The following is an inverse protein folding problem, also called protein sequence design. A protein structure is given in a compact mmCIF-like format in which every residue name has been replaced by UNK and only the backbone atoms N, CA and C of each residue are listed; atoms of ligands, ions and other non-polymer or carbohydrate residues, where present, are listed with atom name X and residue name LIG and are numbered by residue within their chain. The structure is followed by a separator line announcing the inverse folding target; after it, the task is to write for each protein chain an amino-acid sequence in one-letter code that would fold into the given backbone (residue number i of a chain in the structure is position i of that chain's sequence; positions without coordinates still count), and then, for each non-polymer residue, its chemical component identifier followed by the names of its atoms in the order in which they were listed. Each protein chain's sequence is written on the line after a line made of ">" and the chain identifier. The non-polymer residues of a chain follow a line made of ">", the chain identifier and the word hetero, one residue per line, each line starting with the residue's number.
data_IF_905597469732
#
_entry.id   IF_905597469732
#
_cell.length_a   1.000
_cell.length_b   1.000
_cell.length_c   1.000
_cell.angle_alpha   90.00
_cell.angle_beta   90.00
_cell.angle_gamma   90.00
#
_symmetry.space_group_name_H-M   'P 1'
#
loop_
_entity.id
_entity.type
_entity.pdbx_description
1 polymer ?
#
# COMPACT_ATOMS: atom_id res chain seq x y z
N UNK A 1 9.71 9.03 1.60
CA UNK A 1 8.98 8.88 2.23
C UNK A 1 9.18 7.73 2.98
N UNK A 2 10.21 7.09 3.62
CA UNK A 2 9.94 6.20 5.11
C UNK A 2 9.61 4.92 4.25
N UNK A 3 8.64 4.90 2.80
CA UNK A 3 8.68 3.36 2.45
C UNK A 3 9.77 2.66 1.68
N UNK A 4 10.20 1.55 2.63
CA UNK A 4 10.79 0.65 1.63
C UNK A 4 10.10 -0.27 0.24
N UNK A 5 10.75 -0.77 -0.62
CA UNK A 5 10.24 -1.97 -1.62
C UNK A 5 10.17 -2.63 -1.09
N UNK A 6 9.02 -3.99 -1.23
CA UNK A 6 8.64 -4.89 -0.92
C UNK A 6 9.34 -5.90 -2.14
N UNK A 7 10.10 -6.59 -1.20
CA UNK A 7 11.02 -7.74 -1.62
C UNK A 7 10.01 -8.89 -2.30
N UNK A 8 8.83 -9.26 -1.75
CA UNK A 8 8.08 -10.52 -2.58
C UNK A 8 6.57 -9.39 -3.14
N UNK A 9 6.98 -8.33 -4.36
CA UNK A 9 5.74 -7.67 -4.61
C UNK A 9 5.48 -9.05 -6.13
N UNK A 10 4.09 -9.72 -5.59
CA UNK A 10 3.61 -10.81 -6.37
C UNK A 10 3.21 -9.90 -7.58
N UNK A 11 3.64 -9.72 -9.02
CA UNK A 11 3.02 -8.90 -10.51
C UNK A 11 1.47 -9.08 -10.11
N UNK A 12 1.02 -7.67 -9.61
CA UNK A 12 -1.04 -7.72 -9.73
C UNK A 12 -0.69 -6.92 -11.09
N UNK A 13 -1.29 -7.73 -12.33
CA UNK A 13 -2.25 -7.27 -13.17
C UNK A 13 -3.59 -7.42 -13.00
N UNK A 14 -3.71 -5.23 -13.18
CA UNK A 14 -5.59 -5.37 -13.25
C UNK A 14 -5.86 -6.06 -14.41
N UNK A 15 -7.60 -6.58 -14.65
CA UNK A 15 -7.37 -7.27 -15.98
C UNK A 15 -7.54 -6.41 -16.77
N UNK A 16 -7.64 -5.08 -16.90
CA UNK A 16 -7.73 -3.93 -17.91
C UNK A 16 -5.90 -4.10 -18.97
N UNK A 17 -4.95 -4.71 -18.35
CA UNK A 17 -3.27 -4.90 -18.69
C UNK A 17 -2.91 -3.99 -18.24
N UNK A 18 -3.11 -2.99 -16.73
CA UNK A 18 -2.20 -2.27 -16.33
C UNK A 18 -1.07 -2.94 -15.18
N UNK A 19 -0.16 -3.03 -15.49
CA UNK A 19 1.19 -3.83 -14.65
C UNK A 19 1.18 -3.43 -13.52
N UNK A 20 0.95 -3.71 -12.79
CA UNK A 20 1.90 -3.24 -10.90
C UNK A 20 2.94 -2.70 -11.13
N UNK A 21 3.25 -1.57 -11.41
CA UNK A 21 4.40 -0.75 -10.37
C UNK A 21 5.06 -1.09 -9.11
N UNK A 22 5.01 -1.96 -8.68
CA UNK A 22 5.91 -2.02 -7.24
C UNK A 22 4.92 -2.27 -6.22
N UNK A 23 4.60 -2.62 -5.35
CA UNK A 23 4.37 -2.76 -3.53
C UNK A 23 5.10 -2.06 -2.53
N UNK A 24 5.15 -0.98 -1.65
CA UNK A 24 5.61 -0.48 -1.00
C UNK A 24 5.15 -0.59 0.64
N UNK A 25 5.86 -0.62 1.59
CA UNK A 25 5.96 -0.74 3.10
C UNK A 25 6.23 0.19 3.64
N UNK A 26 5.50 1.08 4.68
CA UNK A 26 5.82 1.80 5.75
C UNK A 26 6.01 1.37 6.95
N UNK A 27 6.61 1.36 7.66
CA UNK A 27 6.85 0.44 9.05
C UNK A 27 7.41 1.59 10.33
N UNK A 28 6.97 1.62 11.30
CA UNK A 28 8.04 2.38 12.67
C UNK A 28 9.21 1.90 12.75
N UNK A 29 9.36 0.52 12.51
CA UNK A 29 10.94 -0.02 12.91
C UNK A 29 10.82 -1.44 12.06
N UNK A 30 12.05 -1.98 12.15
CA UNK A 30 12.26 -3.38 11.08
C UNK A 30 10.92 -4.68 11.60
N UNK A 31 11.11 -4.52 13.07
CA UNK A 31 10.28 -5.66 13.66
C UNK A 31 8.97 -4.60 13.97
N UNK A 32 8.34 -3.67 13.25
CA UNK A 32 7.27 -3.21 13.77
C UNK A 32 5.87 -5.01 13.16
N UNK A 33 5.25 -4.50 14.13
CA UNK A 33 3.81 -5.97 13.99
C UNK A 33 2.99 -5.38 12.63
N UNK A 34 2.68 -3.97 13.01
CA UNK A 34 2.32 -3.76 11.31
C UNK A 34 3.01 -2.98 10.72
N UNK A 35 2.23 -2.75 9.11
CA UNK A 35 2.76 -2.11 7.87
C UNK A 35 1.48 -1.26 7.29
N UNK A 36 1.47 0.05 7.06
CA UNK A 36 1.03 0.37 5.89
C UNK A 36 1.66 -0.04 4.69
N UNK A 37 0.75 -0.63 3.94
CA UNK A 37 0.82 -1.16 2.21
C UNK A 37 0.70 -0.55 1.58
N UNK A 38 0.85 -0.26 0.48
CA UNK A 38 1.20 0.44 -0.89
C UNK A 38 1.36 -0.84 -2.26
N UNK A 39 -0.05 -0.47 -3.25
CA UNK A 39 0.80 -0.78 -4.45
C UNK A 39 0.41 -0.08 -5.46
N UNK A 40 1.50 0.49 -6.39
CA UNK A 40 0.95 1.46 -7.48
C UNK A 40 0.56 0.73 -8.59
N UNK A 41 -0.02 1.69 -9.76
CA UNK A 41 -0.59 1.40 -10.76
C UNK A 41 -0.79 2.50 -11.40
N UNK A 42 0.19 2.10 -13.10
CA UNK A 42 0.28 3.75 -13.66
C UNK A 42 -1.21 3.04 -14.22
N UNK A 43 -2.11 4.59 -14.03
CA UNK A 43 -3.28 4.91 -15.22
C UNK A 43 -3.42 6.30 -16.09
N UNK A 44 -4.38 6.34 -16.20
CA UNK A 44 -4.08 8.01 -17.25
C UNK A 44 -4.72 8.94 -16.36
N UNK A 45 -3.32 9.63 -16.83
CA UNK A 45 -3.21 10.98 -16.10
C UNK A 45 -2.93 10.91 -14.76
N UNK A 46 -2.57 9.63 -13.89
CA UNK A 46 -1.84 9.44 -13.30
C UNK A 46 -1.02 8.14 -12.36
N UNK A 47 -1.91 8.01 -10.97
CA UNK A 47 -0.90 7.05 -10.46
C UNK A 47 -2.22 6.67 -9.45
N UNK A 48 -2.78 5.23 -9.71
CA UNK A 48 -3.55 4.60 -8.75
C UNK A 48 -2.50 3.83 -7.65
N UNK A 49 -3.20 4.41 -6.26
CA UNK A 49 -2.70 3.84 -4.99
C UNK A 49 -3.67 2.63 -4.42
N UNK A 50 -3.56 1.76 -4.43
CA UNK A 50 -4.19 0.40 -3.69
C UNK A 50 -3.36 0.74 -1.79
N UNK A 51 -4.33 1.41 -1.29
CA UNK A 51 -3.45 1.36 0.28
C UNK A 51 -4.29 0.36 1.59
N UNK A 52 -3.43 -0.39 2.47
CA UNK A 52 -3.81 -0.95 3.48
C UNK A 52 -3.20 -1.21 4.57
N UNK A 53 -4.04 -1.01 5.65
CA UNK A 53 -2.84 -1.24 6.89
C UNK A 53 -3.11 -2.96 7.55
N UNK A 54 -2.09 -3.65 7.34
CA UNK A 54 -1.97 -5.08 7.98
C UNK A 54 -0.65 -4.96 8.71
N UNK A 55 -0.70 -6.93 8.86
CA UNK A 55 0.45 -7.44 9.83
C UNK A 55 1.64 -7.19 8.70
N UNK A 56 2.63 -7.00 9.33
CA UNK A 56 4.03 -6.91 8.87
C UNK A 56 4.89 -8.47 8.56
N UNK A 57 4.54 -8.73 6.75
CA UNK A 57 5.63 -10.14 6.86
C UNK A 57 6.42 -9.96 7.47
N UNK A 58 7.58 -9.25 7.77
CA UNK A 58 8.63 -9.48 8.49
C UNK A 58 8.76 -10.32 9.84
N UNK A 59 7.78 -9.98 10.65
CA UNK A 59 7.21 -9.79 11.89
C UNK A 59 6.49 -11.51 11.94
N UNK A 60 5.04 -11.78 11.32
CA UNK A 60 4.38 -12.00 11.16
C UNK A 60 3.75 -12.42 9.87
N UNK A 61 4.11 -13.56 9.29
CA UNK A 61 3.80 -13.52 7.92
C UNK A 61 2.89 -14.38 7.88
N UNK A 62 2.65 -15.91 8.24
CA UNK A 62 1.67 -16.37 8.41
C UNK A 62 0.15 -15.58 8.88
N UNK A 63 0.03 -14.46 9.86
CA UNK A 63 -0.79 -13.96 10.09
C UNK A 63 -1.23 -12.63 9.16
N UNK A 64 0.08 -11.72 8.13
CA UNK A 64 -0.09 -11.56 7.20
C UNK A 64 -0.56 -12.38 6.21
N UNK A 65 -0.66 -13.70 5.59
CA UNK A 65 -1.22 -14.18 4.74
C UNK A 65 -2.40 -14.70 4.66
N UNK A 66 -2.70 -14.71 6.48
CA UNK A 66 -4.46 -14.83 6.77
C UNK A 66 -5.42 -13.65 6.88
N UNK A 67 -4.30 -12.45 6.32
CA UNK A 67 -5.14 -11.25 6.43
C UNK A 67 -5.44 -10.86 7.81
N UNK A 68 -4.93 -11.23 8.93
CA UNK A 68 -5.48 -10.93 10.55
C UNK A 68 -4.97 -9.41 10.42
N UNK A 69 -6.27 -8.81 10.71
CA UNK A 69 -6.48 -7.56 11.04
C UNK A 69 -6.39 -6.31 10.11
N UNK A 70 -6.46 -7.33 8.54
CA UNK A 70 -6.38 -5.60 7.47
C UNK A 70 -7.22 -5.17 7.21
N UNK A 71 -7.00 -3.97 7.27
CA UNK A 71 -7.69 -2.73 7.24
C UNK A 71 -7.45 -1.95 5.75
N UNK A 72 -8.45 -1.29 5.19
CA UNK A 72 -8.10 -1.02 3.45
C UNK A 72 -8.50 0.29 4.24
N UNK A 73 -9.80 0.85 4.80
CA UNK A 73 -10.31 1.92 4.87
C UNK A 73 -8.76 2.80 5.45
N UNK A 74 -8.64 2.39 7.00
CA UNK A 74 -7.45 2.62 7.53
C UNK A 74 -6.09 3.21 6.98
N UNK A 75 -5.72 2.23 5.91
CA UNK A 75 -4.87 2.27 4.45
C UNK A 75 -4.78 3.59 4.28
N UNK A 76 -6.41 3.80 3.34
CA UNK A 76 -6.17 4.62 2.44
C UNK A 76 -6.38 6.16 3.39
N UNK A 77 -6.94 5.69 4.36
CA UNK A 77 -7.17 7.58 5.75
C UNK A 77 -5.68 7.81 5.57
N UNK A 78 -4.69 6.48 6.03
CA UNK A 78 -2.96 6.99 6.86
C UNK A 78 -2.61 7.54 5.45
N UNK A 79 -2.83 7.07 3.82
CA UNK A 79 -1.87 7.33 2.76
C UNK A 79 -2.34 8.62 2.67
N UNK A 80 -4.10 9.01 2.54
CA UNK A 80 -4.33 10.61 2.07
C UNK A 80 -3.68 11.57 2.99
N UNK A 81 -3.84 11.02 3.98
CA UNK A 81 -3.09 12.21 5.50
C UNK A 81 -1.84 12.59 5.18
N UNK A 82 -0.71 11.54 4.46
CA UNK A 82 0.83 11.20 4.60
C UNK A 82 0.38 12.21 3.12
N UNK A 83 0.28 12.08 2.17
CA UNK A 83 -0.04 12.55 0.84
C UNK A 83 0.01 14.13 0.55
N UNK A 84 -1.46 14.26 1.03
CA UNK A 84 -1.68 15.88 1.49
C UNK A 84 -0.62 16.72 2.10
N UNK A 85 -0.56 16.30 3.70
CA UNK A 85 0.81 16.58 4.04
C UNK A 85 1.90 16.81 3.20
N UNK A 86 2.66 16.57 1.93
CA UNK A 86 3.36 16.50 1.47
C UNK A 86 3.27 17.14 -0.17
N UNK A 87 1.78 18.05 -0.21
CA UNK A 87 1.59 18.35 -1.53
C UNK A 87 1.43 17.52 -2.75
N UNK A 88 1.05 16.18 -2.41
CA UNK A 88 0.76 15.36 -3.71
C UNK A 88 -0.93 15.72 -3.66
N UNK A 89 -0.96 16.01 -4.95
CA UNK A 89 -2.59 16.08 -5.48
C UNK A 89 -3.25 14.51 -5.37
N UNK A 90 -4.65 14.45 -4.45
CA UNK A 90 -5.35 13.38 -4.72
C UNK A 90 -6.57 13.50 -5.19
N UNK A 91 -6.72 12.73 -5.79
CA UNK A 91 -7.98 12.42 -7.06
C UNK A 91 -9.19 11.55 -5.86
N UNK A 92 -10.61 12.33 -5.67
CA UNK A 92 -11.22 11.53 -5.14
C UNK A 92 -11.67 10.37 -6.00
N UNK A 93 -11.99 8.88 -4.72
CA UNK A 93 -12.49 7.77 -5.81
C UNK A 93 -14.08 7.90 -6.52
N UNK A 94 -13.84 7.66 -8.36
CA UNK A 94 -14.84 7.26 -8.83
C UNK A 94 -16.07 6.65 -7.77
N UNK A 95 -17.38 7.26 -7.97
CA UNK A 95 -17.96 6.90 -7.14
C UNK A 95 -19.44 5.80 -7.61
#
# INVERSE_FOLDING_TARGET
>A
MGFERNIVAALKSRANGDISEESWALRESFFASWQLHLTLYSGEGGVDVYAHWERSRRRHPWKHLDNVGFNAKKGVQMTRSRFANRGVRIEPEWS
#
